data_IF_819078023557
#
_entry.id   IF_819078023557
#
_cell.length_a   1.000
_cell.length_b   1.000
_cell.length_c   1.000
_cell.angle_alpha   90.00
_cell.angle_beta   90.00
_cell.angle_gamma   90.00
#
_symmetry.space_group_name_H-M   'P 1'
#
loop_
_entity.id
_entity.type
_entity.pdbx_description
1 polymer ?
#
# COMPACT_ATOMS: atom_id res chain seq x y z
N UNK A 1 26.96 12.24 8.35
CA UNK A 1 26.03 12.34 8.29
C UNK A 1 25.64 11.76 10.27
N UNK A 2 25.02 12.50 10.79
CA UNK A 2 24.14 12.05 12.03
C UNK A 2 23.36 10.72 11.72
N UNK A 3 22.29 10.74 11.28
CA UNK A 3 21.37 10.52 10.67
C UNK A 3 21.04 10.01 9.31
N UNK A 4 20.73 9.22 8.60
CA UNK A 4 20.10 9.34 7.36
C UNK A 4 19.03 8.79 7.13
N UNK A 5 17.66 9.25 6.38
CA UNK A 5 16.34 8.36 6.53
C UNK A 5 15.89 8.28 4.97
N UNK A 6 16.48 6.60 4.49
CA UNK A 6 16.18 6.27 3.48
C UNK A 6 14.79 6.47 3.06
N UNK A 7 13.98 7.23 2.08
CA UNK A 7 12.56 6.71 1.33
C UNK A 7 12.83 6.45 0.12
N UNK A 8 14.26 5.96 -0.14
CA UNK A 8 14.51 5.63 -1.24
C UNK A 8 13.76 4.07 -1.68
N UNK A 9 12.98 3.87 -3.01
CA UNK A 9 12.53 2.77 -2.85
C UNK A 9 13.80 1.97 -3.92
N UNK A 10 14.65 0.93 -3.60
CA UNK A 10 15.25 -0.23 -4.38
C UNK A 10 14.55 -1.30 -4.15
N UNK A 11 14.71 -2.00 -5.51
CA UNK A 11 15.21 -3.49 -5.80
C UNK A 11 16.07 -3.86 -4.78
N UNK A 12 16.14 -5.46 -5.21
CA UNK A 12 17.71 -6.14 -3.89
C UNK A 12 19.06 -5.87 -4.28
N UNK A 13 19.08 -6.03 -5.78
CA UNK A 13 20.44 -5.85 -5.47
C UNK A 13 21.01 -4.72 -5.98
N UNK A 14 20.21 -3.34 -6.21
CA UNK A 14 20.70 -2.04 -6.03
C UNK A 14 20.63 -1.84 -4.96
N UNK A 15 19.71 -2.20 -3.74
CA UNK A 15 20.30 -2.12 -2.55
C UNK A 15 21.85 -2.24 -2.42
N UNK A 16 21.55 -3.68 -2.24
CA UNK A 16 22.93 -4.82 -1.48
C UNK A 16 24.19 -3.43 -2.53
N UNK A 17 24.04 -3.04 -3.19
CA UNK A 17 25.34 -2.26 -3.67
C UNK A 17 25.45 -1.50 -2.89
N UNK A 18 24.66 -0.70 -2.68
CA UNK A 18 24.73 0.85 -2.04
C UNK A 18 24.61 0.75 -0.49
N UNK A 19 24.62 0.02 0.24
CA UNK A 19 23.78 -0.83 1.78
C UNK A 19 25.14 0.38 2.46
N UNK A 20 26.46 -0.43 2.08
CA UNK A 20 27.13 -0.27 3.28
C UNK A 20 28.37 0.90 2.77
N UNK A 21 27.78 2.03 1.90
CA UNK A 21 28.45 3.00 1.91
C UNK A 21 27.24 4.35 2.56
N UNK A 22 25.88 3.86 2.67
CA UNK A 22 25.03 4.23 3.55
C UNK A 22 25.27 3.97 4.45
N UNK A 23 25.99 3.04 5.31
CA UNK A 23 26.03 2.58 6.80
C UNK A 23 27.74 3.26 7.18
N UNK A 24 28.34 3.65 6.35
CA UNK A 24 29.64 3.94 6.53
C UNK A 24 29.47 5.72 6.55
N UNK A 25 28.61 6.49 5.86
CA UNK A 25 28.24 7.44 6.11
C UNK A 25 27.57 8.28 7.08
N UNK A 26 26.96 7.05 7.79
CA UNK A 26 26.44 7.97 9.22
C UNK A 26 26.03 7.33 10.24
N UNK A 27 25.93 7.59 11.52
CA UNK A 27 26.06 6.87 13.18
C UNK A 27 24.71 6.37 12.87
N UNK A 28 23.20 6.97 11.89
CA UNK A 28 22.58 6.22 12.23
C UNK A 28 21.85 6.23 10.74
N UNK A 29 21.21 4.44 10.48
CA UNK A 29 20.72 4.90 8.90
C UNK A 29 19.60 3.89 9.15
N UNK A 30 18.30 4.90 8.75
CA UNK A 30 16.88 4.56 8.94
C UNK A 30 16.84 3.85 7.54
N UNK A 31 16.11 2.86 7.36
CA UNK A 31 15.64 1.92 6.53
C UNK A 31 14.29 2.03 6.34
N UNK A 32 13.46 2.20 5.08
CA UNK A 32 12.03 2.12 5.24
C UNK A 32 11.33 1.20 4.35
N UNK A 33 11.08 0.09 5.17
CA UNK A 33 10.97 -1.01 5.11
C UNK A 33 9.21 -0.91 4.86
N UNK A 34 8.64 -2.18 5.07
CA UNK A 34 7.22 -2.22 5.25
C UNK A 34 6.52 -3.51 5.99
N UNK A 35 5.36 -3.03 6.40
CA UNK A 35 4.68 -4.06 7.61
C UNK A 35 4.40 -5.12 6.03
N UNK A 36 4.41 -4.62 4.78
CA UNK A 36 3.77 -5.90 3.93
C UNK A 36 4.76 -7.09 4.22
N UNK A 37 6.07 -7.10 4.26
CA UNK A 37 7.09 -8.34 4.82
C UNK A 37 6.48 -9.34 5.83
N UNK A 38 5.31 -9.07 6.46
CA UNK A 38 4.97 -9.75 7.54
C UNK A 38 3.98 -10.77 7.17
N UNK A 39 3.78 -11.95 7.40
CA UNK A 39 3.14 -13.44 7.01
C UNK A 39 2.04 -13.39 6.99
N UNK A 40 1.44 -14.49 6.61
CA UNK A 40 -0.57 -13.74 7.06
C UNK A 40 -0.74 -14.38 8.62
N UNK A 41 -1.70 -13.49 8.72
CA UNK A 41 -2.54 -13.58 9.96
C UNK A 41 -3.97 -14.29 9.61
N UNK A 42 -4.68 -15.34 10.09
CA UNK A 42 -5.63 -15.69 10.18
C UNK A 42 -6.98 -15.36 11.00
N UNK A 43 -6.53 -15.15 12.29
CA UNK A 43 -7.51 -14.82 13.72
C UNK A 43 -7.57 -13.52 13.92
N UNK A 44 -8.84 -12.69 13.52
CA UNK A 44 -9.09 -11.31 14.01
C UNK A 44 -8.30 -10.80 15.83
N UNK A 45 -8.00 -11.82 16.52
CA UNK A 45 -7.82 -11.49 17.21
C UNK A 45 -5.61 -11.21 17.52
N UNK A 46 -5.77 -12.17 16.64
CA UNK A 46 -3.83 -12.02 16.58
C UNK A 46 -3.96 -10.59 16.12
N UNK A 47 -2.92 -9.98 16.79
CA UNK A 47 -1.92 -8.69 16.90
C UNK A 47 -1.04 -9.20 15.95
N UNK A 48 -0.36 -8.50 15.16
CA UNK A 48 0.91 -8.52 14.59
C UNK A 48 1.96 -7.63 15.19
N UNK A 49 2.84 -8.19 15.80
CA UNK A 49 4.60 -7.61 16.52
C UNK A 49 5.54 -7.98 15.52
N UNK A 50 6.53 -7.17 15.91
CA UNK A 50 7.93 -7.12 15.13
C UNK A 50 8.79 -8.70 15.08
N UNK A 51 8.19 -9.57 16.37
CA UNK A 51 8.52 -10.81 16.50
C UNK A 51 7.43 -11.87 15.40
N UNK A 52 6.33 -11.06 14.85
CA UNK A 52 6.14 -12.14 13.81
C UNK A 52 6.49 -12.46 12.40
N UNK A 53 6.75 -13.33 11.74
CA UNK A 53 6.94 -14.40 10.76
C UNK A 53 6.94 -13.81 9.65
N UNK A 54 7.95 -12.96 8.91
CA UNK A 54 8.01 -12.62 7.57
C UNK A 54 7.40 -13.65 6.16
N UNK A 55 6.78 -13.11 5.36
CA UNK A 55 6.53 -13.87 4.44
C UNK A 55 7.61 -14.76 3.81
N UNK A 56 8.94 -13.94 3.44
CA UNK A 56 10.34 -14.88 3.21
C UNK A 56 10.39 -15.82 3.99
N UNK A 57 9.90 -16.26 4.96
CA UNK A 57 10.68 -17.02 5.94
C UNK A 57 9.58 -18.35 5.68
N UNK A 58 8.07 -17.96 5.70
CA UNK A 58 7.34 -19.01 5.75
C UNK A 58 7.01 -19.20 4.34
N UNK A 59 6.90 -18.62 3.46
CA UNK A 59 5.73 -19.06 1.96
C UNK A 59 6.66 -20.28 1.54
N UNK A 60 5.61 -21.00 0.81
CA UNK A 60 6.75 -22.34 0.10
C UNK A 60 6.15 -21.59 -1.58
N UNK A 61 5.63 -20.87 -1.80
CA UNK A 61 5.60 -20.75 -3.78
C UNK A 61 6.64 -20.30 -3.56
N UNK A 62 7.08 -21.49 -4.84
CA UNK A 62 8.28 -20.89 -5.86
C UNK A 62 7.93 -19.74 -7.06
N UNK A 63 6.80 -19.74 -7.20
CA UNK A 63 6.66 -18.79 -8.03
C UNK A 63 6.86 -17.40 -7.71
N UNK A 64 6.10 -16.74 -6.49
CA UNK A 64 6.48 -16.01 -6.01
C UNK A 64 7.83 -15.34 -5.09
N UNK A 65 8.37 -16.53 -4.73
CA UNK A 65 9.70 -16.76 -3.90
C UNK A 65 10.55 -15.93 -5.20
N UNK A 66 10.44 -16.72 -6.19
CA UNK A 66 11.34 -16.38 -7.67
C UNK A 66 11.38 -14.96 -7.64
N UNK A 67 10.66 -14.16 -7.74
CA UNK A 67 10.18 -12.62 -7.72
C UNK A 67 10.88 -11.89 -6.89
N UNK A 68 10.87 -10.73 -7.16
CA UNK A 68 11.66 -9.44 -5.96
C UNK A 68 10.61 -8.98 -5.95
N UNK A 69 9.36 -9.31 -5.61
CA UNK A 69 8.07 -8.39 -5.52
C UNK A 69 8.34 -7.41 -4.35
N UNK A 70 7.62 -6.48 -3.91
CA UNK A 70 7.75 -5.13 -3.39
C UNK A 70 8.14 -5.82 -1.35
N UNK A 71 7.39 -7.05 -1.25
CA UNK A 71 7.59 -7.61 0.14
C UNK A 71 8.76 -8.18 0.48
N UNK A 72 8.70 -9.24 -0.79
CA UNK A 72 9.72 -10.29 -0.61
C UNK A 72 11.22 -9.05 -0.55
N UNK A 73 11.05 -7.95 -1.48
CA UNK A 73 12.66 -7.27 -1.50
C UNK A 73 12.75 -6.36 -0.68
N UNK A 74 11.69 -6.10 -0.06
CA UNK A 74 11.92 -5.19 1.74
C UNK A 74 12.39 -6.52 2.48
N UNK A 75 11.94 -7.74 2.22
CA UNK A 75 12.34 -8.54 3.63
C UNK A 75 13.73 -8.72 3.22
N UNK A 76 14.32 -9.22 2.06
CA UNK A 76 15.90 -8.95 1.44
C UNK A 76 16.45 -8.43 1.86
N UNK A 77 16.83 -7.13 1.65
CA UNK A 77 17.00 -5.96 2.06
C UNK A 77 16.95 -5.77 3.88
N UNK A 78 16.05 -6.31 4.73
CA UNK A 78 16.34 -6.35 6.00
C UNK A 78 17.22 -7.29 6.07
N UNK A 79 17.34 -8.37 6.01
CA UNK A 79 18.76 -9.64 5.76
C UNK A 79 19.74 -9.24 5.45
N UNK A 80 19.94 -8.17 4.33
CA UNK A 80 21.13 -7.65 3.97
C UNK A 80 21.47 -6.30 5.23
N UNK A 81 20.94 -6.00 5.76
CA UNK A 81 21.36 -4.98 7.10
C UNK A 81 21.46 -5.90 8.30
N UNK A 82 20.82 -6.64 8.88
CA UNK A 82 21.52 -8.07 9.87
C UNK A 82 22.50 -8.63 9.74
N UNK A 83 22.78 -8.33 8.42
CA UNK A 83 23.94 -9.51 7.37
C UNK A 83 25.19 -8.20 7.52
N UNK A 84 25.23 -7.27 7.75
CA UNK A 84 26.14 -6.04 7.55
C UNK A 84 27.52 -6.04 8.63
N UNK A 85 27.53 -6.81 9.26
CA UNK A 85 28.48 -6.79 10.80
C UNK A 85 28.69 -5.31 11.24
N UNK A 86 27.56 -4.64 11.46
CA UNK A 86 27.21 -3.62 12.20
C UNK A 86 26.07 -3.15 12.61
N UNK A 87 25.45 -2.45 13.41
CA UNK A 87 24.08 -2.39 14.16
C UNK A 87 24.17 -1.13 13.73
N UNK A 88 23.97 -0.14 13.36
CA UNK A 88 23.96 1.59 13.03
C UNK A 88 22.80 1.96 11.75
N UNK A 89 21.68 0.84 12.20
CA UNK A 89 20.79 0.68 11.68
C UNK A 89 19.66 0.67 12.29
N UNK A 90 18.42 0.70 11.35
CA UNK A 90 16.80 1.18 12.45
C UNK A 90 16.15 1.07 11.10
N UNK A 91 15.09 -0.23 11.49
CA UNK A 91 13.92 -0.60 10.42
C UNK A 91 12.91 0.08 10.64
N UNK A 92 12.52 0.55 9.89
CA UNK A 92 10.66 1.05 9.81
C UNK A 92 9.97 0.16 9.17
N UNK A 93 8.78 -0.13 9.48
CA UNK A 93 7.69 -1.17 8.85
C UNK A 93 6.80 -0.49 8.52
N UNK A 94 6.38 1.10 8.12
CA UNK A 94 4.67 1.04 8.01
C UNK A 94 3.83 -0.02 6.93
N UNK A 95 2.92 0.40 7.54
CA UNK A 95 1.86 -0.44 6.87
C UNK A 95 1.27 0.91 5.40
N UNK A 96 -0.04 0.56 5.22
CA UNK A 96 -0.84 1.55 4.47
C UNK A 96 -0.82 2.85 5.29
N UNK A 97 0.35 4.18 4.73
CA UNK A 97 0.19 5.05 5.22
C UNK A 97 -1.10 6.00 4.11
N UNK A 98 -1.82 7.50 4.82
CA UNK A 98 -2.62 7.69 3.45
C UNK A 98 -2.26 9.06 3.86
N UNK A 99 -2.59 10.41 2.70
CA UNK A 99 -2.41 11.52 2.91
C UNK A 99 -3.19 12.48 1.76
N UNK A 100 -3.49 13.88 2.13
CA UNK A 100 -4.00 14.55 1.07
C UNK A 100 -3.79 14.07 -0.33
N UNK A 101 -2.40 13.27 -1.10
CA UNK A 101 -2.02 13.08 -2.43
C UNK A 101 -2.39 11.36 -2.13
N UNK A 102 -2.53 10.88 -1.11
CA UNK A 102 -2.57 9.09 -1.24
C UNK A 102 -3.67 8.31 -0.80
N UNK A 103 -4.64 8.78 -1.34
CA UNK A 103 -6.25 7.56 -1.03
C UNK A 103 -6.29 6.57 -1.47
N UNK A 104 -6.34 5.10 -0.75
CA UNK A 104 -5.81 3.99 -1.34
C UNK A 104 -7.29 3.57 -0.63
N UNK A 105 -8.09 2.10 -1.73
CA UNK A 105 -8.97 1.43 -1.58
C UNK A 105 -8.52 0.13 -2.23
N UNK A 106 -8.44 -0.85 -1.08
CA UNK A 106 -7.39 -2.02 -1.40
C UNK A 106 -6.48 -2.38 -1.93
N UNK A 107 -6.49 -2.60 -2.80
CA UNK A 107 -5.09 -2.44 -4.14
C UNK A 107 -5.36 -1.29 -4.75
N UNK A 108 -6.38 -0.61 -4.72
CA UNK A 108 -6.67 0.50 -5.59
C UNK A 108 -6.36 1.94 -5.20
N UNK A 109 -5.18 2.91 -6.27
CA UNK A 109 -5.21 4.27 -5.98
C UNK A 109 -5.80 4.69 -6.11
N UNK A 110 -5.87 6.12 -5.99
CA UNK A 110 -6.57 6.99 -6.23
C UNK A 110 -7.53 7.36 -7.66
N UNK A 111 -6.41 7.38 -8.55
CA UNK A 111 -6.48 7.20 -9.86
C UNK A 111 -7.12 6.54 -10.68
N UNK A 112 -7.59 4.96 -9.74
CA UNK A 112 -8.36 4.00 -9.84
C UNK A 112 -9.46 4.02 -9.50
N UNK A 113 -10.05 4.72 -8.64
CA UNK A 113 -11.22 4.22 -7.76
C UNK A 113 -11.96 5.93 -7.57
N UNK A 114 -11.27 6.54 -6.95
CA UNK A 114 -11.33 8.26 -6.82
C UNK A 114 -11.73 9.04 -8.33
N UNK A 115 -11.27 8.59 -8.66
CA UNK A 115 -11.32 9.28 -10.44
C UNK A 115 -12.30 8.96 -10.88
N UNK A 116 -12.34 7.61 -11.12
CA UNK A 116 -14.01 6.65 -11.52
C UNK A 116 -15.21 7.72 -10.69
N UNK A 117 -15.36 7.45 -9.66
CA UNK A 117 -16.28 8.01 -9.12
C UNK A 117 -16.34 9.95 -9.23
N UNK A 118 -15.36 10.23 -9.50
CA UNK A 118 -15.69 12.20 -9.38
C UNK A 118 -15.70 11.73 -11.20
N UNK A 119 -15.63 11.18 -11.83
CA UNK A 119 -16.18 11.30 -13.49
C UNK A 119 -17.47 10.23 -14.03
N UNK A 120 -18.25 9.93 -12.88
CA UNK A 120 -19.75 9.40 -12.76
C UNK A 120 -19.00 8.15 -13.34
N UNK A 121 -18.10 7.21 -13.47
CA UNK A 121 -18.21 5.78 -13.00
C UNK A 121 -18.24 5.41 -11.91
N UNK A 122 -18.89 3.88 -12.11
CA UNK A 122 -19.18 3.06 -11.29
C UNK A 122 -17.72 2.46 -10.38
N UNK A 123 -17.62 2.45 -8.84
CA UNK A 123 -16.44 2.02 -8.34
C UNK A 123 -16.16 0.35 -8.27
N UNK A 124 -15.42 -0.17 -8.60
CA UNK A 124 -15.39 -1.43 -8.43
C UNK A 124 -15.09 -2.82 -7.50
N UNK A 125 -15.24 -3.30 -6.72
CA UNK A 125 -14.73 -3.40 -5.30
C UNK A 125 -15.05 -4.48 -5.55
N UNK A 126 -14.23 -5.88 -4.16
CA UNK A 126 -14.44 -6.68 -4.00
C UNK A 126 -14.85 -7.08 -2.32
N UNK A 127 -15.53 -7.72 -2.42
CA UNK A 127 -16.36 -9.14 -1.06
C UNK A 127 -15.02 -9.94 -0.53
N UNK A 128 -14.35 -10.24 -1.34
CA UNK A 128 -13.35 -10.79 -0.17
C UNK A 128 -12.09 -10.21 0.15
N UNK A 129 -12.33 -8.85 -0.11
CA UNK A 129 -11.14 -7.73 0.50
C UNK A 129 -12.05 -7.17 1.49
N UNK A 130 -13.35 -6.66 1.17
CA UNK A 130 -14.25 -5.97 1.78
C UNK A 130 -14.23 -6.43 3.38
N UNK A 131 -13.78 -7.40 3.42
CA UNK A 131 -14.46 -7.95 4.99
C UNK A 131 -13.15 -8.28 5.94
N UNK A 132 -12.30 -7.87 5.49
CA UNK A 132 -11.12 -7.86 6.18
C UNK A 132 -10.73 -6.84 6.65
N UNK A 133 -9.88 -6.95 8.23
CA UNK A 133 -9.37 -5.32 8.68
C UNK A 133 -7.87 -5.50 7.91
N UNK A 134 -7.72 -3.95 7.62
CA UNK A 134 -6.60 -3.00 7.54
C UNK A 134 -6.59 -2.33 8.25
N UNK A 135 -5.27 -1.59 8.58
CA UNK A 135 -4.88 -0.67 9.51
C UNK A 135 -4.44 0.22 8.34
N UNK A 136 -4.96 1.70 8.43
CA UNK A 136 -4.33 3.05 7.46
C UNK A 136 -4.00 4.28 8.30
N UNK A 137 -2.69 4.26 8.42
CA UNK A 137 -2.08 5.40 9.56
C UNK A 137 -1.71 6.65 8.57
N UNK A 138 -1.95 8.12 9.30
CA UNK A 138 -1.96 8.94 8.37
C UNK A 138 -0.23 9.52 8.71
N UNK A 139 0.22 10.06 7.56
CA UNK A 139 1.89 9.82 7.12
C UNK A 139 2.46 10.97 7.95
N UNK A 140 1.31 12.09 8.50
CA UNK A 140 1.92 13.07 9.27
C UNK A 140 2.62 12.29 10.64
N UNK A 141 1.58 11.25 10.84
CA UNK A 141 2.10 10.58 12.45
C UNK A 141 3.24 9.74 12.17
N UNK A 142 3.25 8.66 11.13
CA UNK A 142 4.22 7.78 10.88
C UNK A 142 5.57 8.80 10.61
N UNK A 143 5.83 9.59 9.70
CA UNK A 143 6.64 10.64 10.16
C UNK A 143 6.84 11.11 11.14
N UNK A 144 6.41 11.49 12.24
CA UNK A 144 6.84 11.92 13.73
C UNK A 144 6.89 10.67 14.49
N UNK A 145 6.57 9.13 14.53
CA UNK A 145 7.14 7.85 14.67
C UNK A 145 9.00 7.69 14.08
N UNK A 146 9.14 8.35 13.41
CA UNK A 146 10.32 8.34 12.33
C UNK A 146 11.33 9.50 13.47
N UNK A 147 10.80 10.71 12.93
CA UNK A 147 11.57 11.49 13.90
C UNK A 147 12.03 11.23 15.22
N UNK A 148 11.26 10.58 15.87
CA UNK A 148 11.22 9.99 17.48
C UNK A 148 12.43 9.25 17.59
N UNK A 149 12.66 8.71 16.53
CA UNK A 149 13.88 7.56 16.79
C UNK A 149 14.87 8.15 16.16
N UNK A 150 15.39 9.40 15.47
CA UNK A 150 16.34 9.69 14.93
C UNK A 150 16.81 10.29 15.87
N UNK A 151 18.17 9.15 16.07
CA UNK A 151 18.90 9.84 17.20
C UNK A 151 19.05 9.12 18.96
N UNK A 152 18.26 8.07 18.60
CA UNK A 152 17.75 7.42 19.71
C UNK A 152 18.76 5.90 19.99
N UNK A 153 19.51 5.99 21.28
CA UNK A 153 20.59 5.22 20.65
C UNK A 153 19.99 3.34 20.82
N UNK A 154 18.74 3.11 21.55
CA UNK A 154 18.18 2.36 21.79
C UNK A 154 17.24 1.76 20.20
N UNK A 155 17.18 2.55 19.52
CA UNK A 155 16.97 2.27 18.17
C UNK A 155 17.62 1.54 17.32
N UNK A 156 18.77 1.72 17.56
CA UNK A 156 20.47 0.64 17.01
C UNK A 156 20.00 -0.52 16.54
N UNK A 157 20.20 -1.29 15.96
CA UNK A 157 20.10 -2.73 15.69
C UNK A 157 18.14 -3.17 15.44
N UNK A 158 17.42 -2.31 15.38
CA UNK A 158 16.17 -2.62 15.73
C UNK A 158 14.80 -2.13 14.76
N UNK A 159 14.14 -3.04 14.95
CA UNK A 159 12.99 -3.36 13.84
C UNK A 159 11.78 -2.59 14.80
N UNK A 160 11.23 -1.40 13.86
CA UNK A 160 9.88 -1.03 14.79
C UNK A 160 8.81 -1.31 13.77
N UNK A 161 7.31 -1.51 13.57
CA UNK A 161 6.49 -1.25 12.81
C UNK A 161 5.83 0.39 13.13
N UNK A 162 5.63 1.53 12.22
CA UNK A 162 4.88 2.36 12.88
C UNK A 162 3.09 2.25 12.04
N UNK A 163 2.20 2.30 12.88
CA UNK A 163 0.79 2.19 12.78
C UNK A 163 0.08 2.67 13.67
N UNK A 164 -1.11 2.56 13.84
CA UNK A 164 -2.23 3.36 14.21
C UNK A 164 -2.76 2.06 15.00
N UNK A 165 -3.24 2.19 16.29
CA UNK A 165 -3.96 0.93 16.96
C UNK A 165 -5.31 1.12 16.05
N UNK A 166 -5.83 1.95 15.28
CA UNK A 166 -7.14 1.47 14.74
C UNK A 166 -7.17 0.80 13.86
N UNK A 167 -8.05 -0.47 13.59
CA UNK A 167 -8.19 -1.25 12.62
C UNK A 167 -9.39 -1.34 12.20
N UNK A 168 -10.09 -1.44 10.87
CA UNK A 168 -11.33 -0.91 10.57
C UNK A 168 -11.17 -1.95 9.21
N UNK A 169 -12.52 -2.89 8.69
CA UNK A 169 -12.51 -3.36 7.40
C UNK A 169 -12.61 -2.39 6.47
N UNK A 170 -12.03 -2.72 5.28
CA UNK A 170 -12.24 -2.41 3.85
C UNK A 170 -13.77 -1.40 3.49
N UNK A 171 -14.80 -2.48 3.58
CA UNK A 171 -15.99 -1.71 4.13
C UNK A 171 -16.52 -0.71 4.56
N UNK A 172 -15.70 -0.04 5.84
CA UNK A 172 -15.83 0.57 6.76
C UNK A 172 -15.45 2.03 6.24
N UNK A 173 -13.92 1.65 5.82
CA UNK A 173 -13.23 2.31 4.80
C UNK A 173 -13.58 3.11 3.79
N UNK A 174 -14.65 2.28 2.98
CA UNK A 174 -15.35 2.72 1.46
C UNK A 174 -16.20 3.21 1.87
N UNK A 175 -16.92 2.81 2.84
CA UNK A 175 -18.25 3.91 3.51
C UNK A 175 -17.77 5.29 4.08
N UNK A 176 -16.49 5.56 4.49
CA UNK A 176 -16.12 6.67 4.78
C UNK A 176 -15.58 7.51 3.99
N UNK A 177 -15.19 6.93 2.47
CA UNK A 177 -15.14 7.88 1.25
C UNK A 177 -16.51 8.15 0.49
N UNK A 178 -17.13 6.99 0.38
CA UNK A 178 -18.45 7.04 0.01
C UNK A 178 -19.24 8.29 0.70
N UNK A 179 -19.30 8.44 2.11
CA UNK A 179 -19.63 9.40 2.92
C UNK A 179 -19.52 11.23 2.34
N UNK A 180 -18.24 11.32 2.05
CA UNK A 180 -17.18 12.51 1.82
C UNK A 180 -17.69 12.96 0.19
N UNK A 181 -17.92 11.91 -0.53
CA UNK A 181 -18.00 11.91 -2.08
C UNK A 181 -19.30 12.33 -2.01
N UNK A 182 -20.64 11.82 -1.54
CA UNK A 182 -21.99 12.25 -1.43
C UNK A 182 -21.98 13.61 -1.27
N UNK A 183 -21.49 14.12 0.06
CA UNK A 183 -21.70 15.44 0.33
C UNK A 183 -21.15 16.56 -0.70
N UNK A 184 -20.04 15.91 -1.37
CA UNK A 184 -18.91 16.90 -2.46
C UNK A 184 -19.54 16.56 -4.09
N UNK A 185 -20.14 15.56 -4.23
CA UNK A 185 -20.55 15.36 -5.68
C UNK A 185 -22.62 15.89 -5.49
N UNK A 186 -23.42 15.75 -4.82
CA UNK A 186 -24.54 15.88 -4.60
C UNK A 186 -25.14 14.43 -4.83
N UNK A 187 -24.29 13.63 -4.60
CA UNK A 187 -24.79 12.51 -4.94
C UNK A 187 -24.11 11.15 -4.57
N UNK A 188 -24.54 9.67 -4.09
CA UNK A 188 -23.75 8.79 -3.60
C UNK A 188 -23.36 8.08 -4.68
N UNK A 189 -21.51 8.32 -5.19
CA UNK A 189 -21.22 7.18 -6.27
C UNK A 189 -21.88 5.47 -6.44
N UNK A 190 -21.88 5.21 -7.65
CA UNK A 190 -22.36 3.54 -7.44
C UNK A 190 -21.03 2.86 -7.48
N UNK A 191 -21.29 1.84 -6.59
CA UNK A 191 -20.11 0.58 -5.96
C UNK A 191 -20.81 -0.70 -6.62
N UNK A 192 -20.20 -1.33 -7.62
CA UNK A 192 -20.30 -2.41 -7.96
C UNK A 192 -19.43 -3.87 -7.50
N UNK A 193 -20.06 -4.51 -6.53
CA UNK A 193 -19.23 -5.46 -5.68
C UNK A 193 -19.00 -6.86 -6.29
N UNK A 194 -17.77 -7.21 -6.96
CA UNK A 194 -17.32 -8.76 -7.16
C UNK A 194 -17.27 -9.70 -6.15
N UNK A 195 -17.15 -10.86 -6.31
CA UNK A 195 -17.28 -11.83 -5.43
C UNK A 195 -15.98 -12.17 -5.40
N UNK A 196 -14.65 -11.58 -5.94
CA UNK A 196 -13.30 -11.93 -5.67
C UNK A 196 -12.59 -10.53 -6.45
N UNK A 197 -11.75 -10.56 -5.76
CA UNK A 197 -10.66 -9.28 -6.35
C UNK A 197 -10.13 -9.35 -7.83
N UNK A 198 -10.61 -8.34 -8.81
CA UNK A 198 -10.44 -8.36 -10.06
C UNK A 198 -8.98 -9.26 -10.38
N UNK A 199 -8.91 -10.00 -11.25
CA UNK A 199 -7.39 -10.81 -11.55
C UNK A 199 -6.79 -9.64 -12.24
N UNK A 200 -5.88 -8.45 -11.39
CA UNK A 200 -5.43 -8.06 -12.29
C UNK A 200 -4.01 -8.46 -12.70
N UNK A 201 -4.14 -8.83 -13.81
CA UNK A 201 -3.13 -8.88 -14.46
C UNK A 201 -1.59 -8.61 -14.32
N UNK A 202 -1.42 -7.49 -13.09
CA UNK A 202 -0.05 -6.43 -13.01
C UNK A 202 0.35 -8.07 -11.69
N UNK A 203 1.63 -9.31 -11.92
CA UNK A 203 1.95 -10.27 -10.74
C UNK A 203 1.68 -9.50 -9.27
N UNK A 204 2.51 -8.34 -9.52
CA UNK A 204 2.88 -7.33 -7.79
C UNK A 204 1.34 -7.51 -7.37
N UNK A 205 0.65 -6.67 -7.99
CA UNK A 205 -1.03 -6.59 -7.59
C UNK A 205 -1.56 -8.23 -7.05
N UNK A 206 -1.46 -8.92 -7.81
CA UNK A 206 -1.78 -10.15 -7.29
C UNK A 206 -0.92 -10.55 -6.23
N UNK A 207 -0.02 -10.68 -6.11
CA UNK A 207 1.04 -11.09 -4.75
C UNK A 207 0.08 -10.16 -3.45
N UNK A 208 0.32 -8.84 -4.06
CA UNK A 208 -0.30 -8.13 -2.74
C UNK A 208 -2.20 -8.46 -2.80
N UNK A 209 -2.68 -8.49 -3.42
CA UNK A 209 -3.81 -9.54 -3.09
C UNK A 209 -3.82 -10.66 -2.05
N UNK A 210 -2.69 -11.44 -2.61
CA UNK A 210 -3.11 -12.93 -2.31
C UNK A 210 -2.29 -12.86 -1.01
N UNK A 211 -1.19 -12.48 -0.38
CA UNK A 211 -0.26 -12.23 0.29
C UNK A 211 -0.67 -11.32 1.50
N UNK A 212 -1.33 -10.27 1.43
CA UNK A 212 -1.87 -9.37 1.89
C UNK A 212 -3.51 -8.89 2.54
N UNK A 213 -3.81 -8.45 1.25
CA UNK A 213 -5.05 -8.15 1.63
C UNK A 213 -6.44 -9.23 1.63
N UNK A 214 -6.04 -10.36 2.12
CA UNK A 214 -6.95 -11.40 2.37
C UNK A 214 -6.74 -11.79 3.93
N UNK A 215 -5.95 -10.85 4.22
CA UNK A 215 -5.49 -11.17 6.05
C UNK A 215 -6.05 -9.81 6.84
N UNK A 216 -5.87 -10.50 7.97
CA UNK A 216 -6.35 -9.32 8.93
C UNK A 216 -4.92 -8.52 9.08
N UNK A 217 -5.15 -7.48 8.90
CA UNK A 217 -3.93 -6.12 9.45
C UNK A 217 -4.19 -5.79 10.48
N UNK A 218 -3.74 -5.93 11.87
CA UNK A 218 -4.23 -5.73 13.13
C UNK A 218 -2.56 -5.19 13.21
N UNK A 219 -2.39 -4.09 14.26
CA UNK A 219 -0.96 -4.34 14.73
C UNK A 219 -0.47 -4.10 16.40
N UNK A 220 0.18 -4.54 17.25
CA UNK A 220 0.37 -4.05 18.21
C UNK A 220 1.63 -3.01 18.24
N UNK A 221 1.47 -1.79 18.80
CA UNK A 221 2.65 -0.81 18.68
C UNK A 221 2.64 -0.33 19.97
N UNK A 222 2.92 -1.56 21.01
CA UNK A 222 3.40 -1.30 21.95
C UNK A 222 5.17 -1.28 22.05
N UNK A 223 5.76 -1.61 21.35
CA UNK A 223 7.22 -1.15 20.75
C UNK A 223 7.69 0.01 20.17
N UNK A 224 6.86 0.54 19.65
CA UNK A 224 7.15 2.33 19.48
C UNK A 224 6.86 2.97 20.28
N UNK A 225 5.50 2.86 21.10
CA UNK A 225 5.43 3.40 22.02
C UNK A 225 6.05 3.97 23.42
N UNK A 226 6.95 2.54 23.64
CA UNK A 226 7.89 2.65 24.72
C UNK A 226 8.80 3.64 24.36
N UNK A 227 9.53 3.28 22.78
CA UNK A 227 10.39 4.06 21.90
C UNK A 227 10.37 5.27 21.91
N UNK A 228 8.94 5.64 21.30
CA UNK A 228 8.77 7.27 21.57
C UNK A 228 7.35 7.34 22.42
N UNK A 229 7.23 8.02 23.62
CA UNK A 229 6.38 7.93 24.25
C UNK A 229 5.29 8.99 24.26
N UNK A 230 5.84 10.37 23.00
CA UNK A 230 5.07 11.14 23.04
C UNK A 230 4.73 10.97 21.87
N UNK A 231 4.56 9.55 20.75
CA UNK A 231 3.84 9.57 19.85
C UNK A 231 2.44 9.55 20.50
N UNK A 232 1.59 10.21 19.31
CA UNK A 232 0.31 10.18 19.39
C UNK A 232 -0.22 9.96 17.84
N UNK A 233 -1.20 8.84 17.53
CA UNK A 233 -2.12 8.85 16.16
C UNK A 233 -3.46 9.57 16.52
N UNK A 234 -3.67 10.22 15.34
CA UNK A 234 -4.96 10.43 15.17
C UNK A 234 -5.79 9.63 14.66
N UNK A 235 -7.37 10.26 14.90
CA UNK A 235 -8.15 9.10 14.59
C UNK A 235 -8.28 9.07 12.84
N UNK A 236 -8.04 7.68 12.67
CA UNK A 236 -7.76 7.27 11.33
C UNK A 236 -9.29 7.98 10.07
N UNK A 237 -10.42 7.60 10.86
CA UNK A 237 -11.63 8.05 9.98
C UNK A 237 -11.46 9.65 9.86
N UNK A 238 -11.72 10.26 10.65
CA UNK A 238 -11.70 11.75 10.59
C UNK A 238 -10.40 12.41 9.63
N UNK A 239 -9.34 11.54 9.87
CA UNK A 239 -8.27 12.33 9.00
C UNK A 239 -8.07 11.66 7.73
N UNK A 240 -8.84 10.66 7.32
CA UNK A 240 -9.40 10.18 6.11
C UNK A 240 -10.23 11.51 5.38
N UNK A 241 -11.52 11.54 6.34
CA UNK A 241 -12.26 12.76 5.98
C UNK A 241 -11.69 14.07 5.26
N UNK A 242 -10.98 14.57 6.71
CA UNK A 242 -9.77 15.63 5.86
C UNK A 242 -8.91 15.24 4.84
N UNK A 243 -8.34 14.65 4.99
CA UNK A 243 -7.18 14.33 3.73
C UNK A 243 -8.59 14.11 2.16
N UNK A 244 -9.06 13.80 2.43
CA UNK A 244 -10.05 13.41 0.73
C UNK A 244 -10.74 14.95 1.05
N UNK A 245 -10.99 15.48 1.89
CA UNK A 245 -11.80 16.53 1.81
C UNK A 245 -10.67 17.87 0.89
N UNK A 246 -9.80 17.79 1.56
CA UNK A 246 -8.61 18.35 1.29
C UNK A 246 -7.97 18.25 -0.27
N UNK A 247 -8.28 17.17 -0.36
CA UNK A 247 -7.71 16.67 -2.11
C UNK A 247 -8.81 17.48 -3.25
N UNK A 248 -9.96 16.61 -3.28
CA UNK A 248 -11.47 17.52 -3.34
C UNK A 248 -10.88 18.57 -3.77
N UNK A 249 -11.03 19.97 -2.82
CA UNK A 249 -10.44 20.98 -3.03
C UNK A 249 -9.51 21.52 -4.51
N UNK A 250 -9.33 20.78 -4.76
CA UNK A 250 -8.04 20.60 -6.41
C UNK A 250 -7.50 19.82 -6.31
N UNK A 251 -8.17 18.83 -7.10
CA UNK A 251 -7.98 17.12 -7.30
C UNK A 251 -6.87 17.42 -8.48
N UNK A 252 -5.93 16.60 -8.29
CA UNK A 252 -4.57 16.40 -9.00
C UNK A 252 -4.49 14.19 -8.92
N UNK A 253 -4.52 14.14 -10.14
CA UNK A 253 -4.77 12.79 -10.91
C UNK A 253 -3.78 12.63 -11.76
N UNK A 254 -2.67 11.80 -11.65
CA UNK A 254 -1.95 10.93 -12.46
C UNK A 254 -3.19 10.24 -13.65
N UNK A 255 -2.72 9.65 -14.46
CA UNK A 255 -3.39 9.01 -15.39
C UNK A 255 -3.40 7.69 -14.99
N UNK A 256 -4.86 7.37 -14.60
CA UNK A 256 -5.73 5.80 -14.35
C UNK A 256 -4.98 5.10 -15.28
N UNK A 257 -4.55 3.91 -14.44
CA UNK A 257 -4.11 2.62 -14.99
C UNK A 257 -4.82 1.77 -16.30
N UNK A 258 -4.26 1.82 -17.06
CA UNK A 258 -5.52 1.49 -18.33
C UNK A 258 -5.81 -0.19 -18.70
N UNK A 259 -5.20 -1.08 -18.48
CA UNK A 259 -5.46 -1.98 -18.26
C UNK A 259 -6.70 -2.33 -17.16
N UNK A 260 -6.93 -1.74 -16.16
CA UNK A 260 -7.43 -2.13 -14.60
C UNK A 260 -8.55 -1.22 -15.18
N UNK A 261 -8.64 0.06 -15.39
CA UNK A 261 -9.95 0.59 -15.81
C UNK A 261 -10.71 -0.38 -16.86
N UNK A 262 -10.10 -1.05 -17.54
CA UNK A 262 -10.98 -1.37 -18.98
C UNK A 262 -11.03 -3.02 -18.37
N UNK A 263 -10.40 -3.33 -17.35
CA UNK A 263 -11.32 -4.57 -16.81
C UNK A 263 -12.29 -4.27 -15.83
N UNK A 264 -12.55 -3.32 -14.83
CA UNK A 264 -13.75 -2.48 -14.15
C UNK A 264 -14.85 -2.44 -14.90
N UNK A 265 -14.22 -1.46 -16.18
CA UNK A 265 -15.80 -1.25 -17.06
C UNK A 265 -16.16 -2.65 -18.30
N UNK A 266 -15.10 -3.53 -17.85
CA UNK A 266 -15.77 -5.18 -18.21
C UNK A 266 -16.78 -5.55 -17.05
N UNK A 267 -16.79 -5.27 -16.15
CA UNK A 267 -17.65 -5.98 -15.02
C UNK A 267 -18.42 -4.46 -14.95
N UNK A 268 -18.49 -3.83 -14.58
CA UNK A 268 -19.65 -2.59 -15.31
C UNK A 268 -20.77 -2.28 -16.43
N UNK A 269 -19.96 -2.68 -17.25
CA UNK A 269 -20.86 -2.74 -18.80
C UNK A 269 -20.22 -1.59 -19.08
N UNK A 270 -19.27 -0.37 -18.38
CA UNK A 270 -19.38 1.19 -18.83
C UNK A 270 -17.95 0.86 -19.77
N UNK A 271 -18.15 2.35 -20.38
CA UNK A 271 -17.16 2.49 -21.28
C UNK A 271 -16.44 4.15 -21.02
N UNK A 272 -14.86 4.20 -20.45
CA UNK A 272 -14.01 5.26 -20.28
C UNK A 272 -13.97 5.81 -21.86
N UNK A 273 -14.15 7.85 -21.65
CA UNK A 273 -14.04 8.26 -23.05
C UNK A 273 -12.46 7.78 -22.61
N UNK A 274 -12.42 8.12 -24.37
CA UNK A 274 -11.23 7.64 -25.17
C UNK A 274 -10.03 9.03 -24.75
N UNK A 275 -10.34 10.33 -25.16
CA UNK A 275 -9.53 11.03 -24.61
C UNK A 275 -9.20 11.52 -23.55
N UNK A 276 -8.77 10.77 -22.55
CA UNK A 276 -8.12 10.67 -21.18
C UNK A 276 -6.85 10.10 -21.70
N UNK A 277 -6.87 9.24 -22.70
CA UNK A 277 -5.36 8.52 -23.00
C UNK A 277 -4.70 9.35 -24.12
N UNK A 278 -3.76 10.16 -23.51
CA UNK A 278 -2.85 10.63 -24.46
C UNK A 278 -2.56 10.50 -26.13
N UNK A 279 -2.83 9.07 -26.20
CA UNK A 279 -1.77 8.44 -27.14
C UNK A 279 -2.92 7.28 -27.91
N UNK A 280 -2.86 7.11 -29.20
CA UNK A 280 -3.64 6.39 -30.20
C UNK A 280 -3.49 5.21 -29.69
N UNK A 281 -2.08 4.85 -29.56
CA UNK A 281 -1.63 2.98 -29.04
C UNK A 281 -2.28 3.00 -27.84
N UNK A 282 -2.56 3.99 -27.03
CA UNK A 282 -3.26 3.87 -25.41
C UNK A 282 -4.88 3.28 -25.62
N UNK A 283 -4.95 4.57 -26.59
CA UNK A 283 -6.70 3.81 -27.11
C UNK A 283 -6.95 2.56 -27.23
N UNK A 284 -6.47 2.81 -28.32
CA UNK A 284 -6.59 1.10 -28.81
C UNK A 284 -6.32 -0.15 -27.93
N UNK A 285 -4.78 -0.08 -27.30
CA UNK A 285 -4.91 -1.28 -26.01
C UNK A 285 -6.09 -1.06 -24.80
N UNK A 286 -6.58 -0.10 -24.77
CA UNK A 286 -7.53 0.49 -23.85
C UNK A 286 -8.35 -0.96 -24.50
N UNK A 287 -9.18 -0.15 -25.87
CA UNK A 287 -10.32 -0.62 -26.31
C UNK A 287 -9.97 -2.48 -26.55
N UNK A 288 -8.98 -2.74 -27.13
CA UNK A 288 -8.73 -4.42 -26.93
C UNK A 288 -8.64 -4.99 -25.86
N UNK A 289 -8.42 -4.23 -24.52
CA UNK A 289 -8.11 -4.56 -23.36
C UNK A 289 -9.51 -4.63 -22.61
N UNK A 290 -10.28 -3.57 -22.90
CA UNK A 290 -12.18 -3.82 -22.92
C UNK A 290 -12.96 -4.80 -23.57
N UNK A 291 -13.00 -5.24 -25.00
CA UNK A 291 -13.35 -6.12 -25.50
C UNK A 291 -13.08 -7.44 -26.59
N UNK A 292 -11.80 -7.40 -26.46
CA UNK A 292 -11.19 -8.45 -27.03
C UNK A 292 -11.54 -9.82 -25.87
N UNK A 293 -11.20 -11.25 -26.21
CA UNK A 293 -11.35 -12.17 -25.54
C UNK A 293 -10.08 -12.16 -24.70
N UNK A 294 -10.15 -12.99 -23.39
CA UNK A 294 -8.92 -12.56 -22.17
C UNK A 294 -7.83 -13.45 -22.70
N UNK A 295 -7.84 -14.37 -23.60
CA UNK A 295 -6.98 -14.70 -24.38
C UNK A 295 -5.90 -13.53 -24.75
N UNK A 296 -6.50 -13.30 -25.72
CA UNK A 296 -5.82 -12.00 -26.42
C UNK A 296 -5.28 -11.13 -25.50
N UNK A 297 -5.99 -10.77 -24.75
CA UNK A 297 -5.31 -9.76 -23.98
C UNK A 297 -4.04 -10.35 -22.68
N UNK A 298 -4.13 -11.37 -22.80
CA UNK A 298 -3.31 -12.06 -21.97
C UNK A 298 -1.96 -11.90 -23.01
N UNK A 299 -1.78 -11.83 -24.30
CA UNK A 299 -1.02 -11.83 -25.18
C UNK A 299 0.06 -10.69 -25.77
N UNK A 300 -1.06 -9.78 -25.40
CA UNK A 300 -1.00 -8.23 -25.40
C UNK A 300 0.01 -7.40 -24.23
N UNK A 301 -0.65 -8.04 -22.99
CA UNK A 301 -0.09 -7.77 -21.84
C UNK A 301 1.32 -8.54 -21.35
N UNK A 302 2.71 -9.47 -22.22
CA UNK A 302 3.48 -9.33 -21.88
C UNK A 302 4.54 -8.96 -22.44
#
# INVERSE_FOLDING_TARGET
WDAIVDFMVYNTDEFRVRVSQLLKATKQYIFISSARVYGPTTSSDELINEETPRLLDMIKDEEYLNTDEYALSKARQENILHEAGCNNWTIIRPYITFSETRLQLGVLEKEDWLWRAMNGYSIVFSKDIASHYTTLTYGYDVSRGIAGLIGLPAALGEVYHITTDEAYKWEEILEVYLHVLEKYLGHRPEVVMTDKCLNLRFPAMQFQVKYCRLFERRFDNSKIRLAVPTLRFKNTRDEIESCLGTFLESPLFSSPALLLNAQMDRVTGERMRLNIYSTLKSRLKYLVARYAPTEIVKVLTK
#
